data_IF_750957949425
#
_entry.id   IF_750957949425
#
_cell.length_a   1.000
_cell.length_b   1.000
_cell.length_c   1.000
_cell.angle_alpha   90.00
_cell.angle_beta   90.00
_cell.angle_gamma   90.00
#
_symmetry.space_group_name_H-M   'P 1'
#
loop_
_entity.id
_entity.type
_entity.pdbx_description
1 polymer ?
#
# COMPACT_ATOMS: atom_id res chain seq x y z
N UNK A 1 -25.95 -2.54 3.30
CA UNK A 1 -24.58 -1.79 2.06
C UNK A 1 -24.71 -0.61 3.16
N UNK A 2 -23.69 0.01 3.49
CA UNK A 2 -22.90 1.44 4.11
C UNK A 2 -22.88 1.95 3.42
N UNK A 3 -23.44 3.45 2.97
CA UNK A 3 -22.82 4.39 2.81
C UNK A 3 -21.67 5.37 2.87
N UNK A 4 -20.99 5.86 2.31
CA UNK A 4 -19.37 6.88 2.42
C UNK A 4 -19.98 7.26 3.62
N UNK A 5 -20.44 8.06 4.21
CA UNK A 5 -20.77 8.99 5.33
C UNK A 5 -21.54 7.71 6.63
N UNK A 6 -21.55 6.29 6.20
CA UNK A 6 -22.07 6.14 7.73
C UNK A 6 -20.62 4.65 8.50
N UNK A 7 -19.56 4.82 7.46
CA UNK A 7 -18.51 4.70 7.88
C UNK A 7 -17.07 5.62 8.22
N UNK A 8 -16.38 6.08 9.44
CA UNK A 8 -15.92 6.53 10.29
C UNK A 8 -14.31 6.12 8.72
N UNK A 9 -13.73 7.43 8.62
CA UNK A 9 -12.44 7.40 7.50
C UNK A 9 -11.58 6.19 8.53
N UNK A 10 -11.22 5.78 9.47
CA UNK A 10 -10.37 4.82 10.19
C UNK A 10 -10.59 3.37 10.16
N UNK A 11 -12.52 3.35 9.79
CA UNK A 11 -12.85 1.90 9.60
C UNK A 11 -12.63 1.43 8.27
N UNK A 12 -12.85 2.78 7.13
CA UNK A 12 -12.64 2.36 5.80
C UNK A 12 -11.76 1.36 5.15
N UNK A 13 -11.83 0.09 4.56
CA UNK A 13 -10.07 0.00 3.97
C UNK A 13 -11.15 -0.04 2.39
N UNK A 14 -11.82 -0.36 2.00
CA UNK A 14 -12.51 -0.22 0.48
C UNK A 14 -13.55 0.65 0.06
N UNK A 15 -13.62 1.66 -0.72
CA UNK A 15 -14.65 2.10 -1.60
C UNK A 15 -14.86 1.33 -2.76
N UNK A 16 -15.99 0.43 -2.75
CA UNK A 16 -17.40 -0.08 -4.08
C UNK A 16 -17.60 0.91 -4.78
N UNK A 17 -17.20 1.31 -5.73
CA UNK A 17 -17.94 1.96 -6.84
C UNK A 17 -18.98 1.44 -7.86
N UNK A 18 -20.28 1.75 -7.62
CA UNK A 18 -21.37 0.66 -8.62
C UNK A 18 -22.34 2.26 -9.63
N UNK A 19 -22.91 1.65 -10.12
CA UNK A 19 -23.94 2.20 -11.07
C UNK A 19 -25.13 2.20 -9.65
N UNK A 20 -26.28 2.50 -9.73
CA UNK A 20 -27.68 2.73 -9.32
C UNK A 20 -28.32 1.31 -9.54
N UNK A 21 -28.41 0.61 -10.80
CA UNK A 21 -28.38 -0.79 -11.14
C UNK A 21 -28.19 -1.48 -9.89
N UNK A 22 -26.43 -1.30 -10.28
CA UNK A 22 -25.23 -2.64 -9.56
C UNK A 22 -26.08 -2.69 -8.17
N UNK A 23 -25.92 -1.70 -7.61
CA UNK A 23 -26.22 -1.60 -6.54
C UNK A 23 -27.57 -2.34 -5.85
N UNK A 24 -28.43 -1.81 -6.81
CA UNK A 24 -29.73 -1.93 -6.67
C UNK A 24 -30.12 -3.84 -6.49
N UNK A 25 -29.13 -4.46 -7.86
CA UNK A 25 -29.06 -5.77 -7.80
C UNK A 25 -27.92 -6.86 -6.55
N UNK A 26 -27.31 -5.81 -6.23
CA UNK A 26 -26.23 -6.16 -5.05
C UNK A 26 -27.07 -6.24 -3.57
N UNK A 27 -28.60 -5.54 -3.46
CA UNK A 27 -29.21 -5.56 -2.37
C UNK A 27 -30.10 -6.88 -2.46
N UNK A 28 -30.60 -6.94 -3.38
CA UNK A 28 -31.68 -8.29 -3.83
C UNK A 28 -31.60 -9.47 -3.75
N UNK A 29 -30.01 -9.70 -3.77
CA UNK A 29 -29.29 -10.58 -3.79
C UNK A 29 -28.46 -11.35 -2.75
N UNK A 30 -29.23 -12.22 -2.03
CA UNK A 30 -28.66 -13.00 -0.59
C UNK A 30 -27.71 -13.35 -0.39
N UNK A 31 -26.82 -13.97 -2.11
CA UNK A 31 -25.36 -13.88 -1.69
C UNK A 31 -24.55 -13.21 -1.93
N UNK A 32 -25.48 -11.52 -2.15
CA UNK A 32 -24.07 -10.73 -2.00
C UNK A 32 -24.54 -9.83 -0.90
N UNK A 33 -25.36 -9.96 -0.27
CA UNK A 33 -25.39 -9.21 1.00
C UNK A 33 -24.65 -9.25 2.08
N UNK A 34 -23.99 -10.00 2.13
CA UNK A 34 -22.31 -10.16 3.09
C UNK A 34 -21.21 -9.54 2.44
N UNK A 35 -21.18 -8.87 1.11
CA UNK A 35 -20.34 -8.25 0.87
C UNK A 35 -20.66 -6.61 0.77
N UNK A 36 -21.57 -6.27 0.85
CA UNK A 36 -22.48 -5.54 1.11
C UNK A 36 -22.78 -4.83 2.86
N UNK A 37 -22.58 -5.75 3.73
CA UNK A 37 -22.51 -5.17 5.58
C UNK A 37 -20.93 -5.61 6.09
N UNK A 38 -20.13 -5.81 5.30
CA UNK A 38 -18.76 -5.58 5.89
C UNK A 38 -18.53 -4.09 6.64
N UNK A 39 -18.38 -4.42 7.61
CA UNK A 39 -17.86 -2.82 7.96
C UNK A 39 -16.83 -2.10 8.08
N UNK A 40 -15.73 -2.52 6.58
CA UNK A 40 -14.73 -2.01 6.25
C UNK A 40 -15.20 -1.64 4.96
N UNK A 41 -15.94 -1.81 4.14
CA UNK A 41 -16.34 -0.90 2.99
C UNK A 41 -17.91 -0.22 3.01
N UNK A 42 -17.30 0.97 2.02
CA UNK A 42 -18.25 1.85 1.84
C UNK A 42 -18.51 1.24 0.40
N UNK A 43 -19.71 1.61 0.25
CA UNK A 43 -20.26 1.71 -1.57
C UNK A 43 -20.93 3.25 -1.47
N UNK A 44 -20.39 3.53 -2.80
CA UNK A 44 -20.20 4.88 -3.53
C UNK A 44 -20.96 4.54 -5.16
N UNK A 45 -22.42 5.04 -5.06
CA UNK A 45 -23.20 4.73 -6.70
C UNK A 45 -23.38 6.22 -7.44
N UNK A 46 -22.73 5.57 -8.99
CA UNK A 46 -23.04 6.94 -9.91
C UNK A 46 -24.02 6.62 -10.76
N UNK A 47 -24.62 7.74 -11.17
CA UNK A 47 -24.30 8.73 -10.92
C UNK A 47 -24.46 9.76 -9.52
N UNK A 48 -25.67 9.14 -8.55
CA UNK A 48 -26.10 9.62 -7.37
C UNK A 48 -24.93 10.20 -6.20
N UNK A 49 -23.48 9.89 -6.44
CA UNK A 49 -22.05 10.09 -5.30
C UNK A 49 -22.10 11.87 -6.19
N UNK A 50 -22.10 12.29 -7.55
CA UNK A 50 -21.73 13.29 -7.91
C UNK A 50 -22.15 14.64 -7.45
N UNK A 51 -23.32 14.04 -7.63
CA UNK A 51 -24.10 15.53 -6.63
C UNK A 51 -23.93 15.76 -5.40
N UNK A 52 -23.19 14.69 -4.04
CA UNK A 52 -22.65 15.23 -3.06
C UNK A 52 -21.73 16.45 -2.29
N UNK A 53 -22.49 16.72 -1.22
CA UNK A 53 -21.25 17.72 -1.16
C UNK A 53 -20.48 16.91 0.35
N UNK A 54 -20.06 16.15 -0.36
CA UNK A 54 -18.25 15.48 0.52
C UNK A 54 -17.37 15.78 -0.53
N UNK A 55 -15.94 16.11 0.70
CA UNK A 55 -14.65 16.78 0.13
C UNK A 55 -14.00 15.07 -0.37
N UNK A 56 -14.10 14.06 0.22
CA UNK A 56 -13.72 13.11 -0.16
C UNK A 56 -14.04 12.51 -1.71
N UNK A 57 -15.38 12.41 -1.99
CA UNK A 57 -16.35 12.48 -3.40
C UNK A 57 -15.77 13.50 -4.15
N UNK A 58 -16.02 14.72 -3.99
CA UNK A 58 -15.27 15.60 -4.77
C UNK A 58 -13.75 15.51 -5.29
N UNK A 59 -13.30 14.80 -3.85
CA UNK A 59 -11.03 14.71 -4.10
C UNK A 59 -11.38 13.29 -5.43
N UNK A 60 -11.85 12.56 -4.84
CA UNK A 60 -11.96 11.01 -5.73
C UNK A 60 -12.77 11.02 -7.35
N UNK A 61 -13.30 11.89 -7.63
CA UNK A 61 -14.14 12.50 -8.85
C UNK A 61 -12.95 13.64 -10.10
N UNK A 62 -12.45 14.66 -8.58
CA UNK A 62 -11.12 15.43 -9.51
C UNK A 62 -10.38 14.26 -10.15
N UNK A 63 -9.88 13.12 -9.44
CA UNK A 63 -8.74 12.64 -9.95
C UNK A 63 -9.30 11.17 -10.85
N UNK A 64 -10.66 11.31 -11.21
CA UNK A 64 -11.49 10.32 -11.77
C UNK A 64 -11.14 8.76 -11.64
N UNK A 65 -11.11 8.94 -10.35
CA UNK A 65 -11.68 7.51 -9.43
C UNK A 65 -12.50 6.93 -9.50
N UNK A 66 -13.98 8.14 -9.50
CA UNK A 66 -15.03 7.21 -9.50
C UNK A 66 -15.65 6.98 -10.71
N UNK A 67 -14.93 5.67 -10.95
CA UNK A 67 -15.51 4.88 -11.99
C UNK A 67 -16.17 3.50 -12.00
N UNK A 68 -17.62 3.10 -12.55
CA UNK A 68 -18.52 2.35 -12.62
C UNK A 68 -17.62 0.89 -12.49
N UNK A 69 -17.87 -0.20 -11.63
CA UNK A 69 -17.42 -1.11 -11.52
C UNK A 69 -15.60 -1.17 -11.03
N UNK A 70 -15.48 0.10 -10.37
CA UNK A 70 -13.62 0.39 -9.74
C UNK A 70 -14.06 -0.26 -8.48
N UNK A 71 -12.95 -0.87 -7.53
CA UNK A 71 -12.92 -1.09 -6.20
C UNK A 71 -11.25 -0.10 -5.90
N UNK A 72 -11.79 0.65 -5.20
CA UNK A 72 -10.94 1.72 -4.19
C UNK A 72 -10.11 0.97 -3.19
N UNK A 73 -8.87 1.07 -2.83
CA UNK A 73 -8.19 0.37 -1.53
C UNK A 73 -7.55 1.73 -1.02
N UNK A 74 -8.24 2.03 0.64
CA UNK A 74 -7.19 3.06 1.25
C UNK A 74 -5.84 3.24 1.11
N UNK A 75 -4.70 3.97 1.43
CA UNK A 75 -3.67 3.79 1.63
C UNK A 75 -3.63 4.01 3.50
N UNK A 76 -2.77 2.86 3.71
CA UNK A 76 -2.45 2.54 5.22
C UNK A 76 -1.55 3.80 5.67
N UNK A 77 -1.02 4.63 5.16
CA UNK A 77 -0.28 6.18 5.47
C UNK A 77 -1.39 7.31 5.13
N UNK A 78 -2.41 7.06 4.65
CA UNK A 78 -3.17 8.24 4.86
C UNK A 78 -4.38 7.72 4.08
N UNK A 79 -5.32 8.05 5.24
CA UNK A 79 -6.65 7.62 5.46
C UNK A 79 -7.59 8.42 4.79
N UNK A 80 -7.13 9.04 3.83
CA UNK A 80 -8.02 10.51 2.64
C UNK A 80 -7.50 9.23 1.68
N UNK A 81 -6.51 8.97 1.37
CA UNK A 81 -6.01 8.56 -0.11
C UNK A 81 -6.48 7.22 -0.16
N UNK A 82 -6.97 7.08 -1.60
CA UNK A 82 -7.08 5.95 -2.30
C UNK A 82 -6.80 5.43 -3.73
N UNK A 83 -6.54 4.45 -4.09
CA UNK A 83 -5.79 4.22 -5.42
C UNK A 83 -7.15 3.01 -5.95
N UNK A 84 -6.52 2.59 -7.19
CA UNK A 84 -7.49 1.64 -7.82
C UNK A 84 -6.36 0.31 -6.90
N UNK A 85 -7.83 -0.66 -6.93
CA UNK A 85 -7.08 -2.05 -6.27
C UNK A 85 -5.89 -2.61 -6.97
N UNK A 86 -5.68 -2.56 -8.53
CA UNK A 86 -4.86 -3.05 -9.30
C UNK A 86 -3.71 -2.31 -9.45
N UNK A 87 -3.40 -0.87 -8.87
CA UNK A 87 -2.46 -0.69 -9.04
C UNK A 87 -1.88 -0.04 -7.73
N UNK A 88 -2.59 -0.55 -6.67
CA UNK A 88 -2.79 0.00 -4.97
C UNK A 88 -1.85 -0.42 -4.78
N UNK A 89 -1.38 -1.56 -5.15
CA UNK A 89 0.06 -1.93 -4.22
C UNK A 89 1.88 -1.62 -4.52
N UNK A 90 1.54 -1.40 -6.29
CA UNK A 90 2.78 -0.65 -6.17
C UNK A 90 2.89 1.37 -5.93
N UNK A 91 1.24 1.71 -5.76
CA UNK A 91 1.26 3.18 -5.21
C UNK A 91 1.77 3.32 -3.96
N UNK A 92 1.01 2.16 -3.18
CA UNK A 92 1.66 2.34 -1.36
C UNK A 92 3.20 1.86 -1.45
N UNK A 93 4.25 1.38 -2.04
CA UNK A 93 5.01 0.95 -1.89
C UNK A 93 5.99 2.28 -2.32
N UNK A 94 5.44 2.46 -3.19
CA UNK A 94 6.13 4.21 -3.82
C UNK A 94 5.97 5.25 -2.58
N UNK A 95 4.96 5.21 -2.11
CA UNK A 95 4.28 6.29 -0.93
C UNK A 95 4.89 6.24 -0.01
N UNK A 96 5.14 4.61 0.40
CA UNK A 96 5.97 4.03 1.86
C UNK A 96 7.74 4.80 1.34
N UNK A 97 8.22 4.01 0.32
CA UNK A 97 9.60 4.89 0.21
C UNK A 97 9.58 6.21 0.19
N UNK A 98 8.79 6.92 -0.37
CA UNK A 98 8.80 7.94 -0.10
C UNK A 98 8.79 9.34 1.74
N UNK A 99 8.11 8.31 2.05
CA UNK A 99 8.17 8.39 3.91
C UNK A 99 9.35 8.15 4.33
N UNK A 100 10.31 6.75 3.40
CA UNK A 100 11.19 7.02 4.45
C UNK A 100 12.31 7.76 4.10
N UNK A 101 12.47 7.95 2.70
CA UNK A 101 13.61 9.10 2.07
C UNK A 101 13.38 10.40 3.12
N UNK A 102 12.25 10.84 3.38
CA UNK A 102 11.62 11.89 4.15
C UNK A 102 11.87 11.57 5.48
N UNK A 103 11.64 10.70 6.60
CA UNK A 103 12.52 10.27 7.68
C UNK A 103 13.80 10.59 7.59
N UNK A 104 14.45 10.01 6.72
CA UNK A 104 16.15 9.80 6.59
C UNK A 104 16.56 11.50 6.27
N UNK A 105 15.65 11.74 5.66
CA UNK A 105 15.97 13.75 5.51
C UNK A 105 15.87 14.47 7.00
N UNK A 106 15.06 13.98 7.82
CA UNK A 106 15.07 15.24 9.29
C UNK A 106 15.64 14.32 10.36
N UNK A 107 16.68 13.38 9.98
CA UNK A 107 17.78 12.74 10.55
C UNK A 107 18.89 12.87 10.15
N UNK A 108 18.85 14.29 9.02
CA UNK A 108 20.03 14.20 8.69
C UNK A 108 20.76 13.87 7.43
N UNK A 109 20.20 12.60 6.91
CA UNK A 109 21.00 11.94 6.26
C UNK A 109 21.35 12.96 4.83
N UNK A 110 22.76 12.29 4.25
CA UNK A 110 23.15 13.02 2.86
C UNK A 110 22.45 12.57 1.75
N UNK A 111 22.66 11.02 2.11
CA UNK A 111 21.46 10.36 0.65
C UNK A 111 20.54 9.11 0.99
N UNK A 112 19.79 8.90 -0.21
CA UNK A 112 19.05 7.75 0.47
C UNK A 112 19.22 6.95 -1.41
N UNK A 113 19.96 5.89 -1.33
CA UNK A 113 19.74 5.38 -2.39
C UNK A 113 19.26 3.45 -2.58
N UNK A 114 18.23 3.54 -3.43
CA UNK A 114 17.67 2.27 -3.69
C UNK A 114 18.50 1.30 -4.16
N UNK A 115 18.88 0.32 -3.74
CA UNK A 115 20.07 -0.55 -3.84
C UNK A 115 18.92 -1.67 -4.81
N UNK A 116 18.25 -2.31 -4.52
CA UNK A 116 17.19 -3.07 -5.27
C UNK A 116 16.27 -3.36 -4.64
N UNK A 117 15.09 -3.53 -5.42
CA UNK A 117 13.37 -4.05 -5.29
C UNK A 117 13.14 -4.91 -5.79
N UNK A 118 12.73 -5.81 -4.89
CA UNK A 118 12.13 -7.60 -5.25
C UNK A 118 10.75 -7.56 -4.45
N UNK A 119 10.25 -7.89 -5.29
CA UNK A 119 8.45 -8.46 -4.68
C UNK A 119 8.70 -10.16 -4.74
N UNK A 120 8.11 -10.46 -3.49
CA UNK A 120 8.16 -12.42 -3.14
C UNK A 120 7.01 -12.36 -2.64
N UNK A 121 7.05 -13.55 -2.74
CA UNK A 121 5.46 -14.00 -1.57
C UNK A 121 6.09 -14.61 -0.08
N UNK A 122 5.40 -14.44 0.80
CA UNK A 122 5.67 -14.29 2.07
C UNK A 122 5.73 -15.67 2.71
N UNK A 123 5.24 -16.41 2.05
CA UNK A 123 5.46 -17.96 2.22
C UNK A 123 6.56 -18.76 1.41
N UNK A 124 7.17 -18.17 1.48
CA UNK A 124 9.13 -18.96 1.26
C UNK A 124 9.02 -19.96 2.70
N UNK A 125 8.49 -20.98 2.00
CA UNK A 125 8.84 -22.61 2.47
C UNK A 125 9.98 -22.74 1.97
N UNK A 126 11.33 -22.44 2.80
CA UNK A 126 12.06 -22.93 2.79
C UNK A 126 12.64 -24.39 1.50
N UNK A 127 12.60 -23.94 -0.01
CA UNK A 127 12.61 -24.71 -0.84
C UNK A 127 14.20 -25.86 -0.36
N UNK A 128 13.90 -26.73 0.40
CA UNK A 128 14.76 -27.67 0.59
C UNK A 128 14.72 -28.81 -0.45
N UNK A 129 16.15 -28.67 -0.88
CA UNK A 129 16.66 -29.98 -1.77
C UNK A 129 16.05 -31.44 -1.35
N UNK A 130 14.63 -32.43 -1.82
CA UNK A 130 14.37 -33.31 -1.29
C UNK A 130 14.80 -33.87 -2.94
N UNK A 131 16.05 -34.48 -3.39
CA UNK A 131 16.47 -35.25 -4.85
C UNK A 131 14.80 -35.54 -5.36
N UNK A 132 14.76 -35.08 -6.33
CA UNK A 132 13.66 -35.31 -7.37
C UNK A 132 12.71 -33.80 -8.06
N UNK A 133 13.00 -33.02 -8.65
CA UNK A 133 11.73 -32.10 -9.49
C UNK A 133 11.63 -31.15 -8.34
N UNK A 134 11.51 -29.78 -9.18
CA UNK A 134 11.13 -28.91 -8.73
C UNK A 134 9.62 -28.78 -9.58
N UNK A 135 8.72 -27.79 -8.65
CA UNK A 135 7.56 -27.97 -9.22
C UNK A 135 7.40 -26.24 -9.18
N UNK A 136 8.27 -25.48 -9.94
CA UNK A 136 8.26 -24.29 -10.32
C UNK A 136 6.78 -23.79 -11.16
N UNK A 137 6.02 -23.30 -9.83
CA UNK A 137 4.71 -22.81 -10.69
C UNK A 137 5.20 -21.71 -10.99
N UNK A 138 5.21 -21.41 -12.68
CA UNK A 138 5.47 -20.29 -13.61
C UNK A 138 4.88 -19.40 -13.54
N UNK A 139 3.25 -19.21 -13.27
CA UNK A 139 2.94 -18.39 -13.02
C UNK A 139 2.82 -17.41 -11.69
N UNK A 140 3.59 -17.79 -10.90
CA UNK A 140 4.13 -16.97 -9.55
C UNK A 140 5.35 -15.91 -9.95
N UNK A 141 6.30 -16.40 -10.36
CA UNK A 141 7.44 -15.84 -10.93
C UNK A 141 7.09 -14.54 -11.80
N UNK A 142 6.14 -14.90 -12.89
CA UNK A 142 5.84 -13.58 -13.95
C UNK A 142 5.07 -12.66 -12.86
N UNK A 143 4.47 -12.86 -12.04
CA UNK A 143 3.68 -11.35 -11.51
C UNK A 143 4.24 -10.86 -10.40
N UNK A 144 5.14 -11.83 -9.51
CA UNK A 144 6.57 -10.98 -8.89
C UNK A 144 7.19 -10.29 -9.46
N UNK A 145 7.98 -10.41 -10.66
CA UNK A 145 8.73 -10.22 -11.53
C UNK A 145 8.33 -8.51 -12.08
N UNK A 146 6.59 -8.59 -12.71
CA UNK A 146 6.20 -7.60 -13.41
C UNK A 146 6.26 -6.30 -11.98
N UNK A 147 5.24 -7.08 -10.69
CA UNK A 147 5.26 -5.89 -9.66
C UNK A 147 6.68 -5.37 -9.29
N UNK A 148 7.96 -6.65 -9.06
CA UNK A 148 8.74 -5.49 -8.59
C UNK A 148 9.45 -4.82 -9.37
N UNK A 149 9.43 -4.69 -11.24
CA UNK A 149 9.79 -4.01 -12.38
C UNK A 149 8.88 -2.67 -11.92
N UNK A 150 7.75 -2.98 -11.97
CA UNK A 150 7.15 -1.60 -11.92
C UNK A 150 7.25 -0.69 -10.63
N UNK A 151 7.48 -1.25 -9.49
CA UNK A 151 7.75 -0.57 -8.62
C UNK A 151 8.96 -0.14 -8.47
N UNK A 152 10.15 -1.23 -8.79
CA UNK A 152 11.95 -0.14 -9.77
C UNK A 152 11.86 0.83 -10.22
N UNK A 153 10.82 0.63 -11.27
CA UNK A 153 11.10 2.00 -12.36
C UNK A 153 10.08 3.09 -11.73
N UNK A 154 9.60 3.09 -10.80
CA UNK A 154 9.16 4.06 -10.39
C UNK A 154 10.06 4.86 -9.03
N UNK A 155 10.78 3.90 -8.50
CA UNK A 155 11.51 4.56 -7.40
C UNK A 155 12.66 4.45 -7.79
N UNK A 156 13.57 4.68 -9.04
CA UNK A 156 14.59 4.88 -10.18
C UNK A 156 15.12 6.68 -9.30
N UNK A 157 15.17 6.64 -7.54
CA UNK A 157 15.04 7.99 -6.76
C UNK A 157 16.28 7.88 -6.44
N UNK A 158 17.60 8.81 -6.32
CA UNK A 158 18.86 9.13 -5.83
C UNK A 158 18.28 9.99 -5.13
N UNK A 159 17.83 10.21 -3.89
CA UNK A 159 17.59 11.60 -3.20
C UNK A 159 19.20 12.25 -2.73
N UNK A 160 19.46 12.96 -2.62
CA UNK A 160 20.39 13.59 -2.11
C UNK A 160 20.37 14.71 -1.44
N UNK A 161 21.07 15.33 -0.25
CA UNK A 161 20.65 16.32 0.93
C UNK A 161 21.45 17.09 1.32
N UNK A 162 21.70 18.37 1.89
CA UNK A 162 22.54 19.12 2.24
C UNK A 162 23.45 18.39 3.16
N UNK A 163 22.48 17.20 3.70
CA UNK A 163 22.89 17.02 5.32
C UNK A 163 22.37 18.07 6.55
N UNK A 164 22.40 17.57 7.82
CA UNK A 164 22.55 18.28 8.85
C UNK A 164 21.90 17.60 10.13
N UNK A 165 22.01 18.77 11.75
CA UNK A 165 21.65 17.88 12.73
C UNK A 165 20.35 17.30 12.86
N UNK A 166 20.44 16.10 13.70
CA UNK A 166 19.43 15.28 13.24
C UNK A 166 17.59 15.81 14.07
N UNK A 167 16.65 15.88 13.26
CA UNK A 167 15.84 16.26 13.78
C UNK A 167 14.68 15.40 14.41
N UNK A 168 14.74 14.59 15.50
CA UNK A 168 14.55 13.49 15.91
C UNK A 168 13.05 13.26 15.96
N UNK A 169 12.61 14.35 16.65
CA UNK A 169 11.09 14.72 16.89
C UNK A 169 10.23 15.03 15.94
N UNK A 170 10.73 15.62 14.73
CA UNK A 170 9.72 15.53 13.53
C UNK A 170 10.12 14.43 12.74
N UNK A 171 10.69 13.45 12.79
CA UNK A 171 11.35 12.08 12.02
C UNK A 171 9.78 11.03 13.29
N UNK A 172 9.89 11.37 14.19
CA UNK A 172 8.96 10.40 15.28
C UNK A 172 7.44 10.99 14.90
N UNK A 173 7.30 12.53 14.73
CA UNK A 173 6.18 13.09 14.27
C UNK A 173 5.40 12.39 13.12
N UNK A 174 6.65 12.61 11.85
CA UNK A 174 6.37 11.82 10.71
C UNK A 174 6.05 10.50 10.66
N UNK A 175 6.56 9.47 11.19
CA UNK A 175 6.51 8.23 11.37
C UNK A 175 4.58 7.93 11.78
N UNK A 176 4.49 8.04 13.28
CA UNK A 176 2.90 8.70 13.59
C UNK A 176 2.24 8.76 13.32
N UNK A 177 1.77 10.12 12.14
CA UNK A 177 1.35 10.90 10.72
C UNK A 177 0.64 9.85 9.99
N UNK A 178 2.10 9.16 9.47
CA UNK A 178 2.04 8.11 8.83
C UNK A 178 1.88 6.63 9.38
N UNK A 179 1.39 6.29 10.32
CA UNK A 179 0.86 5.14 11.13
C UNK A 179 2.41 3.88 11.44
N UNK A 180 3.35 4.39 11.23
CA UNK A 180 5.11 3.52 11.11
C UNK A 180 5.05 3.51 12.38
N UNK A 181 4.42 4.33 13.35
CA UNK A 181 5.32 3.43 14.62
C UNK A 181 5.55 2.51 15.48
N UNK A 182 5.69 1.68 14.30
CA UNK A 182 6.50 0.13 14.65
C UNK A 182 7.20 -0.68 13.80
N UNK A 183 7.22 0.28 13.11
CA UNK A 183 8.71 -0.46 11.56
C UNK A 183 10.18 -0.32 13.12
N UNK A 184 10.28 -1.48 13.20
CA UNK A 184 11.02 -1.39 13.72
C UNK A 184 12.59 -0.80 13.56
N UNK A 185 12.53 -1.07 12.27
CA UNK A 185 13.51 -1.04 11.09
C UNK A 185 13.86 0.79 11.10
N UNK A 186 12.90 1.64 10.66
CA UNK A 186 12.90 2.71 10.86
C UNK A 186 13.06 3.60 12.21
N UNK A 187 12.72 2.53 13.44
CA UNK A 187 12.67 3.30 14.69
C UNK A 187 13.72 3.17 15.45
N UNK A 188 14.63 2.03 14.89
CA UNK A 188 16.15 1.48 15.39
C UNK A 188 17.22 2.84 14.46
N UNK A 189 16.51 3.31 13.45
CA UNK A 189 17.43 4.55 12.72
C UNK A 189 17.41 5.91 13.82
N UNK A 190 15.98 5.87 13.43
CA UNK A 190 15.70 7.39 14.92
C UNK A 190 16.59 7.07 16.08
N UNK A 191 16.44 6.14 16.55
CA UNK A 191 17.47 6.10 18.13
C UNK A 191 18.83 5.95 17.71
N UNK A 192 19.33 5.56 16.70
CA UNK A 192 21.09 5.44 16.54
C UNK A 192 21.04 6.81 16.41
N UNK A 193 20.54 7.81 15.30
CA UNK A 193 20.63 9.10 15.12
C UNK A 193 20.75 10.06 16.36
N UNK A 194 19.84 9.60 17.46
CA UNK A 194 19.73 10.31 18.30
C UNK A 194 20.16 10.09 19.58
N UNK A 195 21.72 9.31 19.64
CA UNK A 195 22.64 9.22 20.37
C UNK A 195 23.71 9.83 20.12
N UNK A 196 25.11 9.89 21.00
CA UNK A 196 26.72 10.54 20.73
C UNK A 196 27.16 9.67 19.87
N UNK A 197 26.94 7.94 19.59
CA UNK A 197 27.31 7.11 18.51
C UNK A 197 26.81 7.25 17.84
N UNK A 198 27.29 8.43 16.38
CA UNK A 198 26.40 8.71 15.40
C UNK A 198 26.40 7.61 14.03
N UNK A 199 25.78 7.44 13.90
CA UNK A 199 25.25 6.34 12.74
C UNK A 199 25.67 7.67 11.05
N UNK A 200 27.07 6.54 10.44
CA UNK A 200 27.65 7.24 9.08
C UNK A 200 26.62 6.69 7.58
N UNK A 201 26.61 5.32 8.22
CA UNK A 201 26.33 4.20 7.07
C UNK A 201 25.12 3.30 7.49
N UNK A 202 23.79 3.26 7.02
CA UNK A 202 23.20 2.18 6.69
C UNK A 202 22.48 1.37 5.83
N UNK A 203 23.19 0.44 5.43
CA UNK A 203 22.30 -1.04 4.56
C UNK A 203 21.09 -1.22 5.17
N UNK A 204 19.39 -1.20 4.61
CA UNK A 204 18.62 -1.20 5.33
C UNK A 204 17.23 -2.53 4.68
N UNK A 205 17.23 -3.31 4.82
CA UNK A 205 16.05 -3.81 4.46
C UNK A 205 14.65 -4.31 4.64
N UNK A 206 13.78 -3.57 4.11
CA UNK A 206 12.22 -3.64 4.54
C UNK A 206 10.91 -3.67 3.47
N UNK A 207 10.31 -3.91 4.22
CA UNK A 207 9.08 -4.41 3.22
C UNK A 207 8.28 -3.00 3.07
N UNK A 208 8.03 -2.84 1.86
CA UNK A 208 7.40 -1.65 1.44
C UNK A 208 5.39 -1.73 1.32
N UNK A 209 5.06 -2.97 1.61
CA UNK A 209 3.53 -3.56 1.21
C UNK A 209 3.34 -3.64 3.04
N UNK A 210 3.81 -4.04 3.86
CA UNK A 210 3.22 -4.99 4.90
C UNK A 210 2.17 -4.03 5.45
N UNK A 211 2.38 -2.66 5.67
CA UNK A 211 0.86 -1.46 6.34
C UNK A 211 0.03 -2.10 5.17
N UNK A 212 0.00 -2.33 4.20
CA UNK A 212 -1.41 -2.16 3.02
C UNK A 212 -2.06 -3.81 3.36
N UNK A 213 -1.27 -5.09 3.44
CA UNK A 213 -1.87 -6.38 3.68
C UNK A 213 -3.29 -6.42 4.12
N UNK A 214 -3.94 -5.75 4.72
CA UNK A 214 -5.02 -5.51 5.28
C UNK A 214 -6.25 -4.97 4.60
N UNK A 215 -5.77 -4.16 4.18
CA UNK A 215 -6.85 -3.22 2.99
C UNK A 215 -6.94 -3.79 1.81
N UNK A 216 -5.70 -4.84 1.34
CA UNK A 216 -5.66 -5.35 0.43
C UNK A 216 -5.74 -6.40 0.58
N UNK A 217 -6.65 -7.21 1.47
CA UNK A 217 -7.22 -8.63 2.35
C UNK A 217 -8.65 -8.03 1.83
N UNK A 218 -9.12 -7.19 2.15
CA UNK A 218 -10.59 -6.52 2.98
C UNK A 218 -10.99 -6.52 0.88
N UNK A 219 -9.94 -6.04 -0.17
CA UNK A 219 -10.31 -5.47 -1.51
C UNK A 219 -10.40 -6.92 -2.02
N UNK A 220 -9.46 -8.07 -1.87
CA UNK A 220 -9.45 -9.17 -2.44
C UNK A 220 -10.56 -10.25 -2.28
N UNK A 221 -11.78 -9.69 -0.68
CA UNK A 221 -12.98 -10.94 -1.02
C UNK A 221 -13.74 -10.19 -1.92
N UNK A 222 -14.16 -8.89 -2.46
CA UNK A 222 -14.70 -8.33 -3.68
C UNK A 222 -14.30 -8.67 -5.31
N UNK A 223 -13.34 -9.78 -5.42
CA UNK A 223 -13.02 -10.45 -6.72
C UNK A 223 -14.01 -11.47 -7.22
N UNK A 224 -14.93 -11.97 -6.64
CA UNK A 224 -15.73 -12.71 -7.10
C UNK A 224 -17.17 -11.74 -7.76
N UNK A 225 -17.12 -10.83 -7.40
CA UNK A 225 -18.62 -9.88 -7.49
C UNK A 225 -18.80 -9.43 -9.25
N UNK A 226 -19.21 -10.07 -10.14
CA UNK A 226 -19.25 -9.56 -11.49
C UNK A 226 -19.34 -8.20 -11.78
N UNK A 227 -19.74 -7.55 -10.91
CA UNK A 227 -20.11 -6.25 -11.07
C UNK A 227 -18.71 -5.02 -10.47
N UNK A 228 -17.82 -5.90 -10.57
CA UNK A 228 -16.45 -5.96 -9.96
C UNK A 228 -15.29 -5.76 -10.78
N UNK A 229 -15.06 -4.50 -11.29
CA UNK A 229 -13.72 -4.74 -12.29
C UNK A 229 -12.10 -5.09 -11.11
N UNK A 230 -12.07 -6.58 -11.32
CA UNK A 230 -10.31 -6.62 -10.68
C UNK A 230 -9.15 -7.04 -11.59
N UNK A 231 -8.48 -7.03 -11.80
CA UNK A 231 -6.99 -7.71 -12.52
C UNK A 231 -7.36 -9.54 -11.79
N UNK A 232 -6.90 -10.19 -12.73
CA UNK A 232 -6.41 -11.53 -12.07
C UNK A 232 -5.06 -11.67 -11.32
N UNK A 233 -4.09 -10.62 -12.06
CA UNK A 233 -3.27 -9.94 -11.41
C UNK A 233 -2.90 -9.80 -10.01
N UNK A 234 -3.86 -8.64 -9.46
CA UNK A 234 -4.36 -8.46 -8.06
C UNK A 234 -4.62 -9.47 -7.68
N UNK A 235 -5.63 -9.87 -7.74
CA UNK A 235 -6.41 -11.19 -6.68
C UNK A 235 -5.58 -11.91 -6.70
N UNK A 236 -4.36 -12.84 -7.23
CA UNK A 236 -3.26 -13.36 -7.44
C UNK A 236 -2.18 -12.78 -6.36
N UNK A 237 -2.14 -11.59 -6.36
CA UNK A 237 -0.61 -11.11 -5.46
C UNK A 237 -1.30 -10.87 -4.30
N UNK A 238 -2.24 -10.61 -4.03
CA UNK A 238 -2.86 -10.95 -2.57
C UNK A 238 -3.12 -12.13 -2.15
N UNK A 239 -3.82 -12.89 -2.85
CA UNK A 239 -3.68 -14.39 -2.69
C UNK A 239 -2.68 -15.18 -2.34
N UNK A 240 -1.36 -14.79 -2.92
CA UNK A 240 0.08 -15.40 -2.86
C UNK A 240 0.70 -14.38 -1.62
N UNK A 241 -0.23 -13.44 -1.06
CA UNK A 241 0.84 -12.34 -0.18
C UNK A 241 1.81 -11.90 -0.22
N UNK A 242 2.24 -11.34 -1.27
CA UNK A 242 3.02 -10.98 -2.06
C UNK A 242 3.57 -9.69 -1.62
N UNK A 243 5.10 -9.45 -1.16
CA UNK A 243 5.56 -8.56 -0.28
C UNK A 243 6.53 -7.49 -1.18
N UNK A 244 6.46 -6.92 -1.44
CA UNK A 244 7.86 -6.04 -2.21
C UNK A 244 8.78 -5.68 -1.12
N UNK A 245 9.68 -5.48 -1.21
CA UNK A 245 10.69 -5.87 -0.42
C UNK A 245 11.79 -4.48 -1.00
N UNK A 246 12.02 -3.78 -0.34
CA UNK A 246 13.48 -2.59 -0.71
C UNK A 246 14.79 -3.27 0.11
N UNK A 247 15.87 -2.95 -0.67
CA UNK A 247 16.86 -2.84 -0.05
C UNK A 247 17.65 -1.50 -0.52
N UNK A 248 18.07 -0.61 0.96
CA UNK A 248 18.22 0.72 0.29
C UNK A 248 19.80 1.17 1.27
N UNK A 249 20.54 2.04 0.97
CA UNK A 249 21.48 2.52 1.99
C UNK A 249 21.12 3.68 1.87
N UNK A 250 21.56 4.10 3.38
CA UNK A 250 21.60 5.77 3.70
C UNK A 250 22.24 5.95 4.47
N UNK A 251 23.52 7.14 3.92
CA UNK A 251 24.33 7.66 4.44
C UNK A 251 23.87 9.16 5.33
N UNK A 252 24.58 9.18 5.81
CA UNK A 252 24.59 10.71 7.19
C UNK A 252 26.10 11.37 6.82
N UNK A 253 26.23 12.70 7.29
CA UNK A 253 27.17 13.50 7.52
C UNK A 253 27.92 12.57 8.18
N UNK A 254 29.57 12.87 8.29
CA UNK A 254 30.85 11.87 9.27
C UNK A 254 30.73 13.02 10.70
#
# INVERSE_FOLDING_TARGET
MRQLSDLAREQRRVILVLTDEDARTGRRDAALVDYFDNDEAAVVTIPGALGLDDPLIRQLSAQNRLQAGELLVQSPYNPSRYEFADSAVAEFAVAKFMLISRVCQFLGATSVTVDNVVARTRDERILTESSGGTVVQSGSLGTEYALGTSVRERLEVHDTFPGGPADVDGARKLLAQAGLTGDATLESVIDMRANGNRLTKREIKLSLTQEAHHNLHVAAKYSGLKMVRLSSGFTRQVSENVDVVLQATITFPG
#
